data_IF_023963939250
#
_entry.id   IF_023963939250
#
_cell.length_a   1.000
_cell.length_b   1.000
_cell.length_c   1.000
_cell.angle_alpha   90.00
_cell.angle_beta   90.00
_cell.angle_gamma   90.00
#
_symmetry.space_group_name_H-M   'P 1'
#
loop_
_entity.id
_entity.type
_entity.pdbx_description
1 polymer ?
#
# COMPACT_ATOMS: atom_id res chain seq x y z
N UNK A 1 -15.33 6.22 -20.75
CA UNK A 1 -14.36 5.93 -20.78
C UNK A 1 -13.32 6.68 -19.95
N UNK A 2 -12.85 5.53 -18.57
CA UNK A 2 -12.59 5.65 -17.01
C UNK A 2 -11.39 6.96 -17.67
N UNK A 3 -11.53 7.99 -16.87
CA UNK A 3 -10.51 9.47 -16.87
C UNK A 3 -9.55 8.47 -16.34
N UNK A 4 -8.24 8.35 -17.12
CA UNK A 4 -7.55 7.48 -16.95
C UNK A 4 -6.68 8.25 -15.88
N UNK A 5 -6.28 7.82 -14.56
CA UNK A 5 -5.06 8.55 -13.72
C UNK A 5 -3.71 8.39 -14.88
N UNK A 6 -3.28 9.89 -14.86
CA UNK A 6 -2.09 9.70 -15.37
C UNK A 6 -1.41 9.22 -14.35
N UNK A 7 -0.28 8.47 -15.25
CA UNK A 7 0.88 7.86 -14.43
C UNK A 7 2.05 8.34 -13.62
N UNK A 8 1.72 9.18 -14.13
CA UNK A 8 2.50 10.51 -13.32
C UNK A 8 1.95 10.93 -11.69
N UNK A 9 0.69 10.93 -11.56
CA UNK A 9 -0.62 10.66 -10.68
C UNK A 9 -0.36 9.48 -9.57
N UNK A 10 0.01 8.30 -10.11
CA UNK A 10 0.18 7.17 -9.38
C UNK A 10 1.40 7.13 -9.05
N UNK A 11 3.12 7.75 -10.00
CA UNK A 11 3.57 7.42 -8.76
C UNK A 11 3.89 8.82 -8.09
N UNK A 12 3.19 9.98 -7.98
CA UNK A 12 3.31 10.67 -6.78
C UNK A 12 2.57 10.26 -5.87
N UNK A 13 1.63 9.17 -5.75
CA UNK A 13 0.50 8.54 -5.16
C UNK A 13 1.75 7.17 -4.32
N UNK A 14 2.27 6.70 -4.67
CA UNK A 14 2.95 5.70 -4.71
C UNK A 14 4.28 6.42 -3.49
N UNK A 15 4.68 7.96 -4.51
CA UNK A 15 5.91 8.68 -3.53
C UNK A 15 5.35 8.57 -2.17
N UNK A 16 4.43 8.85 -1.75
CA UNK A 16 3.35 9.32 -0.42
C UNK A 16 3.58 7.83 0.38
N UNK A 17 2.74 6.71 -0.14
CA UNK A 17 3.10 5.63 0.56
C UNK A 17 4.36 4.81 0.58
N UNK A 18 5.11 4.82 -0.11
CA UNK A 18 6.51 4.43 0.15
C UNK A 18 7.62 5.33 0.02
N UNK A 19 8.04 6.09 1.60
CA UNK A 19 8.90 6.91 1.39
C UNK A 19 10.14 7.00 0.68
N UNK A 20 10.82 5.89 0.98
CA UNK A 20 12.18 5.65 -0.31
C UNK A 20 12.53 6.10 -1.73
N UNK A 21 10.67 6.43 -2.32
CA UNK A 21 10.63 7.20 -3.69
C UNK A 21 11.11 7.99 -3.94
N UNK A 22 11.12 9.06 -2.37
CA UNK A 22 11.48 10.37 -2.72
C UNK A 22 13.03 10.68 -2.34
N UNK A 23 13.69 9.62 -2.13
CA UNK A 23 15.46 9.67 -2.11
C UNK A 23 15.68 10.16 -3.42
N UNK A 24 17.09 10.43 -3.27
CA UNK A 24 17.90 11.41 -4.43
C UNK A 24 17.97 10.34 -5.57
N UNK A 25 18.14 9.30 -5.48
CA UNK A 25 18.18 8.47 -6.47
C UNK A 25 17.36 7.87 -7.22
N UNK A 26 16.00 8.28 -7.16
CA UNK A 26 14.58 7.96 -7.68
C UNK A 26 14.01 9.48 -8.23
N UNK A 27 14.42 10.58 -7.71
CA UNK A 27 14.30 11.80 -7.95
C UNK A 27 13.97 12.30 -9.82
N UNK A 28 14.98 11.59 -10.22
CA UNK A 28 14.61 11.72 -12.17
C UNK A 28 13.18 11.01 -12.21
N UNK A 29 12.44 9.80 -12.17
CA UNK A 29 11.39 9.13 -11.98
C UNK A 29 10.22 10.05 -12.13
N UNK A 30 10.60 11.13 -11.00
CA UNK A 30 9.08 12.04 -11.11
C UNK A 30 8.82 12.71 -12.45
N UNK A 31 9.71 13.23 -13.06
CA UNK A 31 9.95 13.86 -14.19
C UNK A 31 9.99 13.46 -15.57
N UNK A 32 10.33 12.02 -15.29
CA UNK A 32 10.07 10.98 -16.52
C UNK A 32 8.92 10.61 -17.43
N UNK A 33 8.23 10.60 -18.29
CA UNK A 33 7.34 9.86 -18.84
C UNK A 33 7.34 8.53 -18.92
N UNK A 34 6.60 7.86 -18.61
CA UNK A 34 5.97 6.64 -18.69
C UNK A 34 4.69 6.05 -19.33
N UNK A 35 5.09 5.06 -20.46
CA UNK A 35 3.73 5.12 -21.52
C UNK A 35 2.51 3.92 -20.42
N UNK A 36 3.08 3.48 -19.41
CA UNK A 36 1.83 2.69 -18.77
C UNK A 36 2.51 2.46 -17.04
N UNK A 37 1.44 1.88 -15.93
CA UNK A 37 1.80 1.88 -14.69
C UNK A 37 2.86 0.51 -14.64
N UNK A 38 3.12 -0.45 -15.90
CA UNK A 38 4.21 -1.61 -15.72
C UNK A 38 6.06 -0.87 -15.98
N UNK A 39 5.65 -0.10 -17.27
CA UNK A 39 6.59 0.53 -17.60
C UNK A 39 7.30 1.72 -16.13
N UNK A 40 6.57 1.84 -15.99
CA UNK A 40 6.51 2.63 -14.43
C UNK A 40 7.67 1.59 -13.15
N UNK A 41 6.12 1.07 -13.22
CA UNK A 41 7.20 -0.05 -11.99
C UNK A 41 8.03 -0.61 -12.76
N UNK A 42 8.88 -1.03 -13.33
CA UNK A 42 10.06 -1.40 -14.24
C UNK A 42 11.18 -0.23 -13.64
N UNK A 43 10.94 0.59 -14.10
CA UNK A 43 11.58 1.76 -14.16
C UNK A 43 12.50 2.02 -12.30
N UNK A 44 11.62 1.90 -11.64
CA UNK A 44 11.29 2.04 -10.40
C UNK A 44 12.27 0.75 -9.41
N UNK A 45 11.57 -0.60 -9.57
CA UNK A 45 11.95 -1.77 -9.69
C UNK A 45 13.97 -1.86 -10.21
N UNK A 46 14.31 -1.39 -11.33
CA UNK A 46 15.75 -1.16 -11.93
C UNK A 46 16.50 -0.43 -11.51
N UNK A 47 15.94 0.85 -11.24
CA UNK A 47 16.63 1.65 -10.30
C UNK A 47 16.95 1.16 -9.05
N UNK A 48 15.93 0.75 -8.04
CA UNK A 48 16.23 0.35 -6.56
C UNK A 48 16.97 -1.54 -6.28
N UNK A 49 16.84 -2.07 -7.54
CA UNK A 49 17.71 -3.37 -7.28
C UNK A 49 19.05 -2.89 -8.29
N UNK A 50 19.18 -1.98 -8.86
CA UNK A 50 20.42 -1.62 -9.01
C UNK A 50 21.41 -1.11 -8.20
N UNK A 51 20.28 -0.07 -6.92
CA UNK A 51 20.99 0.30 -5.73
C UNK A 51 21.05 -1.10 -4.78
N UNK A 52 20.43 -1.93 -4.44
CA UNK A 52 20.69 -3.20 -3.66
C UNK A 52 21.81 -3.88 -4.30
N UNK A 53 21.85 -4.50 -5.30
CA UNK A 53 22.96 -5.36 -6.17
C UNK A 53 24.64 -4.68 -5.40
N UNK A 54 24.35 -3.25 -5.32
CA UNK A 54 25.80 -2.44 -4.95
C UNK A 54 25.64 -2.39 -3.22
N UNK A 55 24.66 -2.66 -2.71
CA UNK A 55 24.67 -2.48 -0.93
C UNK A 55 24.85 -3.97 -0.61
N UNK A 56 24.78 -4.64 -1.37
CA UNK A 56 24.76 -6.34 -1.26
C UNK A 56 23.41 -6.98 -0.68
N UNK A 57 23.05 -8.18 -2.02
CA UNK A 57 21.79 -8.82 -1.99
C UNK A 57 21.19 -9.22 -0.07
N UNK A 58 20.18 -9.21 0.12
CA UNK A 58 19.39 -9.93 1.90
C UNK A 58 20.05 -11.58 1.25
N UNK A 59 20.51 -12.06 2.30
CA UNK A 59 21.03 -13.46 2.35
C UNK A 59 19.92 -14.21 3.80
N UNK A 60 19.66 -15.31 3.38
CA UNK A 60 19.33 -15.93 4.42
C UNK A 60 19.80 -17.38 4.69
N UNK A 61 19.73 -18.31 6.24
CA UNK A 61 20.44 -18.92 6.09
C UNK A 61 19.39 -20.06 5.72
N UNK A 62 19.61 -21.17 5.02
CA UNK A 62 18.60 -22.46 4.48
C UNK A 62 19.41 -23.72 5.01
N UNK A 63 18.57 -24.28 6.09
CA UNK A 63 19.06 -25.67 6.79
C UNK A 63 18.64 -26.84 5.82
N UNK A 64 19.80 -27.04 5.46
CA UNK A 64 19.73 -28.74 4.84
C UNK A 64 20.17 -29.75 5.52
N UNK A 65 19.82 -31.05 5.12
CA UNK A 65 20.57 -31.70 5.49
C UNK A 65 20.95 -33.02 4.37
N UNK A 66 22.37 -33.16 4.35
CA UNK A 66 23.17 -34.03 3.63
C UNK A 66 24.08 -34.49 4.10
N UNK A 67 24.32 -35.71 3.37
CA UNK A 67 25.23 -37.20 3.79
C UNK A 67 26.39 -36.55 3.13
N UNK A 68 27.49 -36.45 4.06
CA UNK A 68 28.71 -35.27 3.53
C UNK A 68 30.24 -36.87 3.84
N UNK A 69 30.80 -36.62 3.71
CA UNK A 69 31.76 -37.47 3.67
C UNK A 69 33.06 -36.55 4.66
N UNK A 70 32.92 -35.42 4.99
CA UNK A 70 33.51 -34.18 5.68
C UNK A 70 32.40 -34.02 6.82
N UNK A 71 32.54 -34.34 8.10
CA UNK A 71 31.49 -33.22 9.08
C UNK A 71 31.61 -31.96 9.28
N UNK A 72 30.47 -31.41 8.62
CA UNK A 72 30.55 -29.76 8.75
C UNK A 72 28.59 -29.65 9.21
N UNK A 73 28.81 -28.52 9.83
CA UNK A 73 27.34 -28.18 10.93
C UNK A 73 27.31 -29.18 11.58
N UNK A 74 25.72 -29.62 12.05
CA UNK A 74 25.15 -30.27 12.90
C UNK A 74 25.04 -31.84 12.70
N UNK A 75 26.03 -32.41 13.39
CA UNK A 75 25.64 -34.16 12.96
C UNK A 75 24.43 -34.77 13.29
N UNK A 76 24.12 -35.19 12.48
CA UNK A 76 22.38 -35.81 12.83
C UNK A 76 22.84 -37.63 12.97
N UNK A 77 23.42 -37.68 14.35
CA UNK A 77 24.03 -39.27 14.83
C UNK A 77 22.86 -40.08 14.17
N UNK A 78 21.69 -40.08 15.04
CA UNK A 78 20.49 -40.88 14.79
C UNK A 78 20.29 -41.31 13.35
N UNK A 79 20.11 -40.21 12.58
CA UNK A 79 19.69 -40.47 11.02
C UNK A 79 20.86 -41.44 10.16
N UNK A 80 22.48 -41.16 10.80
CA UNK A 80 23.70 -41.53 10.18
C UNK A 80 23.75 -43.07 10.27
N UNK A 81 23.51 -43.54 11.70
CA UNK A 81 23.26 -44.74 12.02
C UNK A 81 22.15 -45.83 12.03
N UNK A 82 20.70 -44.99 11.17
CA UNK A 82 19.73 -45.61 10.95
C UNK A 82 19.65 -45.85 9.33
N UNK A 83 20.61 -45.11 8.71
CA UNK A 83 20.73 -45.06 7.31
C UNK A 83 21.98 -45.94 7.06
N UNK A 84 23.25 -46.34 7.71
CA UNK A 84 24.12 -47.30 7.65
C UNK A 84 25.33 -46.13 6.91
N UNK A 85 25.16 -45.23 6.98
CA UNK A 85 26.27 -43.76 6.34
C UNK A 85 27.49 -44.17 6.57
N UNK A 86 28.19 -44.58 7.89
CA UNK A 86 29.17 -44.69 8.15
C UNK A 86 29.75 -45.93 7.58
N UNK A 87 29.28 -46.65 6.87
CA UNK A 87 29.95 -47.93 5.93
C UNK A 87 30.54 -47.49 4.93
N UNK A 88 29.80 -46.24 4.41
CA UNK A 88 30.00 -45.60 3.46
C UNK A 88 31.16 -44.59 3.60
N UNK A 89 31.77 -44.61 5.03
CA UNK A 89 32.42 -43.09 5.38
C UNK A 89 32.11 -41.82 5.13
N UNK A 90 30.74 -41.66 5.26
CA UNK A 90 29.75 -40.35 5.42
C UNK A 90 28.99 -40.24 6.65
N UNK A 91 28.72 -38.87 7.07
CA UNK A 91 27.82 -38.75 8.06
C UNK A 91 27.12 -38.06 7.61
N UNK A 92 25.74 -38.36 8.36
CA UNK A 92 24.76 -37.05 7.86
C UNK A 92 24.26 -36.12 8.34
N UNK A 93 24.65 -34.49 8.00
CA UNK A 93 24.90 -33.51 8.79
C UNK A 93 23.73 -32.58 8.80
N UNK A 94 22.92 -31.67 9.07
CA UNK A 94 22.63 -30.70 8.71
C UNK A 94 23.46 -29.35 8.81
N UNK A 95 23.48 -28.85 8.12
CA UNK A 95 24.42 -27.28 7.38
C UNK A 95 23.16 -26.06 7.30
N UNK A 96 23.86 -24.77 7.72
CA UNK A 96 22.93 -23.67 7.30
C UNK A 96 24.02 -23.07 6.18
N UNK A 97 23.35 -23.30 5.05
CA UNK A 97 24.09 -22.39 3.86
C UNK A 97 23.72 -20.71 3.74
N UNK A 98 24.85 -19.97 3.78
CA UNK A 98 24.44 -18.61 4.06
C UNK A 98 24.33 -18.21 2.22
N UNK A 99 22.87 -17.70 1.96
CA UNK A 99 22.22 -17.79 -0.12
C UNK A 99 21.80 -16.96 -0.01
N UNK A 100 22.01 -16.41 -1.41
CA UNK A 100 21.46 -15.27 -1.71
C UNK A 100 20.02 -15.28 -2.26
N UNK A 101 19.22 -16.44 -2.35
CA UNK A 101 18.49 -17.09 -2.81
C UNK A 101 17.15 -17.25 -1.31
N UNK A 102 17.45 -16.48 -1.00
CA UNK A 102 16.16 -15.34 -0.55
C UNK A 102 15.04 -15.29 -0.18
N UNK A 103 14.20 -15.23 0.24
CA UNK A 103 12.66 -14.87 0.03
C UNK A 103 12.29 -13.55 -0.92
N UNK A 104 12.72 -12.62 -0.63
CA UNK A 104 12.53 -10.79 -1.04
C UNK A 104 13.05 -11.74 -2.66
N UNK A 105 14.22 -11.80 -2.63
CA UNK A 105 15.19 -11.69 -3.52
C UNK A 105 14.40 -12.89 -4.99
N UNK A 106 13.80 -14.11 -4.27
CA UNK A 106 12.90 -14.90 -5.29
C UNK A 106 12.11 -13.94 -5.68
N UNK A 107 11.45 -13.39 -5.17
CA UNK A 107 10.21 -12.68 -5.36
C UNK A 107 10.82 -11.41 -6.52
N UNK A 108 11.40 -10.60 -5.95
CA UNK A 108 11.92 -9.99 -7.45
C UNK A 108 12.49 -9.78 -8.39
N UNK A 109 13.09 -11.18 -8.45
CA UNK A 109 13.56 -12.12 -9.50
C UNK A 109 12.63 -12.46 -10.40
N UNK A 110 11.10 -13.20 -9.96
CA UNK A 110 10.19 -13.86 -10.62
C UNK A 110 9.68 -12.34 -11.20
N UNK A 111 9.20 -11.54 -10.24
CA UNK A 111 8.43 -10.54 -10.65
C UNK A 111 9.20 -9.56 -11.95
N UNK A 112 10.66 -9.58 -11.69
CA UNK A 112 11.47 -8.73 -12.75
C UNK A 112 10.84 -9.66 -14.34
N UNK A 113 10.91 -11.14 -14.05
CA UNK A 113 10.50 -11.85 -15.45
C UNK A 113 9.05 -11.82 -15.83
N UNK A 114 7.96 -11.52 -14.93
CA UNK A 114 7.08 -11.25 -15.31
C UNK A 114 7.21 -9.30 -16.28
N UNK A 115 7.88 -8.64 -15.82
CA UNK A 115 7.47 -7.47 -16.26
C UNK A 115 8.07 -7.62 -17.63
N UNK A 116 9.36 -8.12 -17.98
CA UNK A 116 10.22 -8.49 -19.60
C UNK A 116 9.01 -8.83 -19.88
N UNK A 117 7.78 -9.80 -19.83
CA UNK A 117 7.16 -9.98 -21.08
C UNK A 117 5.70 -9.22 -21.05
N UNK A 118 5.86 -7.83 -20.19
CA UNK A 118 4.91 -7.39 -20.47
C UNK A 118 5.18 -5.58 -21.30
N UNK A 119 4.04 -5.06 -21.33
CA UNK A 119 4.34 -3.92 -22.63
C UNK A 119 5.51 -2.98 -21.72
N UNK A 120 6.68 -3.17 -21.75
CA UNK A 120 7.70 -1.78 -21.52
C UNK A 120 8.33 -1.68 -22.26
N UNK A 121 9.11 -0.23 -22.20
CA UNK A 121 10.27 0.17 -23.25
C UNK A 121 11.26 -1.08 -23.53
N UNK A 122 11.67 -1.20 -24.31
CA UNK A 122 13.03 -1.76 -24.72
C UNK A 122 14.47 -1.58 -24.15
N UNK A 123 14.15 -0.21 -23.87
CA UNK A 123 15.88 0.00 -22.70
C UNK A 123 15.09 -0.57 -21.35
N UNK A 124 14.42 -0.30 -21.27
CA UNK A 124 13.97 -0.95 -19.89
C UNK A 124 13.87 -2.54 -19.64
N UNK A 125 13.40 -2.84 -20.90
CA UNK A 125 13.04 -4.69 -20.82
C UNK A 125 15.17 -4.92 -20.57
N UNK A 126 16.05 -4.60 -21.45
CA UNK A 126 17.36 -4.85 -21.60
C UNK A 126 18.07 -4.51 -20.24
N UNK A 127 17.93 -3.22 -19.69
CA UNK A 127 18.13 -3.07 -17.69
C UNK A 127 17.22 -4.55 -16.91
N UNK A 128 16.53 -4.67 -16.86
CA UNK A 128 15.87 -6.11 -16.46
C UNK A 128 16.68 -7.46 -16.50
N UNK A 129 16.48 -7.45 -17.71
CA UNK A 129 17.58 -8.91 -18.24
C UNK A 129 18.88 -8.41 -17.64
N UNK A 130 19.88 -7.41 -17.64
CA UNK A 130 21.20 -7.39 -16.97
C UNK A 130 20.89 -7.22 -15.62
N UNK A 131 20.24 -7.04 -14.98
CA UNK A 131 19.81 -6.90 -13.19
C UNK A 131 19.58 -8.49 -13.49
N UNK A 132 18.88 -9.21 -13.94
CA UNK A 132 18.18 -11.10 -13.87
C UNK A 132 19.86 -11.40 -13.74
N UNK A 133 20.54 -10.96 -14.15
CA UNK A 133 22.06 -11.89 -14.46
C UNK A 133 22.72 -12.04 -12.94
N UNK A 134 22.69 -10.59 -12.59
CA UNK A 134 23.27 -10.73 -10.95
C UNK A 134 22.46 -11.63 -10.20
N UNK A 135 21.28 -12.10 -10.86
CA UNK A 135 20.48 -13.10 -9.20
C UNK A 135 20.69 -13.81 -10.06
N UNK A 136 21.35 -14.61 -10.96
CA UNK A 136 21.40 -16.34 -11.39
C UNK A 136 21.29 -17.44 -10.30
N UNK A 137 21.52 -17.11 -8.97
CA UNK A 137 21.59 -18.04 -8.04
C UNK A 137 20.47 -18.07 -7.36
N UNK A 138 19.38 -16.94 -7.54
CA UNK A 138 18.28 -16.96 -6.94
C UNK A 138 17.55 -18.18 -7.62
N UNK A 139 16.25 -18.46 -7.09
CA UNK A 139 15.29 -19.48 -7.69
C UNK A 139 14.11 -18.61 -8.32
N UNK A 140 13.54 -18.98 -9.07
CA UNK A 140 11.94 -18.65 -9.37
C UNK A 140 11.16 -19.26 -8.49
N UNK A 141 10.00 -18.82 -8.70
CA UNK A 141 8.93 -18.76 -7.50
C UNK A 141 7.96 -18.75 -8.64
N UNK A 142 6.58 -19.19 -8.49
CA UNK A 142 5.26 -19.03 -8.40
C UNK A 142 4.41 -17.55 -8.04
N UNK A 143 4.44 -16.61 -8.34
CA UNK A 143 4.15 -15.32 -7.75
C UNK A 143 2.66 -15.59 -7.24
N UNK A 144 1.53 -16.45 -7.77
CA UNK A 144 0.08 -16.85 -7.07
C UNK A 144 0.33 -17.41 -6.11
N UNK A 145 1.05 -18.06 -6.02
CA UNK A 145 1.48 -18.96 -4.36
C UNK A 145 2.49 -18.20 -3.53
N UNK A 146 3.34 -17.19 -3.44
CA UNK A 146 4.46 -16.37 -2.89
C UNK A 146 3.74 -16.21 -1.35
N UNK A 147 4.12 -16.45 -0.76
CA UNK A 147 3.94 -15.78 1.11
C UNK A 147 3.98 -14.28 0.58
N UNK A 148 3.31 -13.15 0.80
CA UNK A 148 3.72 -11.43 0.67
C UNK A 148 3.91 -11.37 2.59
N UNK A 149 3.56 -12.38 3.53
CA UNK A 149 3.80 -11.93 4.37
C UNK A 149 5.62 -12.01 4.89
N UNK A 150 6.25 -10.56 5.13
CA UNK A 150 7.42 -10.78 5.65
C UNK A 150 8.16 -9.52 6.67
N UNK A 151 8.80 -10.49 7.86
CA UNK A 151 9.36 -9.33 9.08
C UNK A 151 9.79 -8.60 8.65
N UNK A 152 10.02 -7.28 8.22
CA UNK A 152 11.27 -6.34 8.00
C UNK A 152 11.56 -5.54 9.31
N UNK A 153 13.13 -6.12 9.34
CA UNK A 153 13.97 -5.52 10.23
C UNK A 153 14.83 -4.51 9.89
N UNK A 154 15.86 -4.00 10.28
CA UNK A 154 17.30 -3.23 10.20
C UNK A 154 18.14 -3.62 8.82
N UNK A 155 18.26 -4.55 8.56
CA UNK A 155 19.22 -5.80 7.51
C UNK A 155 18.34 -5.89 6.11
N UNK A 156 16.41 -5.59 6.31
CA UNK A 156 15.82 -5.63 5.02
C UNK A 156 14.63 -4.49 4.60
N UNK A 157 14.78 -4.02 5.60
CA UNK A 157 14.10 -2.62 5.43
C UNK A 157 14.16 -2.34 3.78
N UNK A 158 14.85 -2.17 3.45
CA UNK A 158 15.48 -1.44 2.03
C UNK A 158 14.41 -1.90 1.23
N UNK A 159 14.59 -3.58 1.30
CA UNK A 159 13.29 -4.21 0.20
C UNK A 159 12.13 -4.16 0.34
N UNK A 160 11.60 -3.18 1.27
CA UNK A 160 9.92 -3.23 1.64
C UNK A 160 8.79 -2.40 0.68
N UNK A 161 9.92 -1.34 -0.01
CA UNK A 161 9.30 -0.76 -1.12
C UNK A 161 9.47 -1.18 -2.50
N UNK A 162 10.59 -2.34 -2.91
CA UNK A 162 10.78 -3.30 -3.76
C UNK A 162 9.37 -4.23 -3.99
N UNK A 163 9.13 -4.97 -2.88
CA UNK A 163 8.19 -6.03 -2.55
C UNK A 163 7.00 -5.25 -2.88
N UNK A 164 6.85 -4.48 -2.15
CA UNK A 164 5.46 -3.13 -2.22
C UNK A 164 5.21 -3.23 -3.66
N UNK A 165 6.12 -2.49 -4.57
CA UNK A 165 5.87 -2.19 -6.33
C UNK A 165 6.06 -3.75 -6.50
N UNK A 166 6.65 -5.37 -6.44
CA UNK A 166 6.33 -6.45 -6.82
C UNK A 166 4.93 -6.78 -6.87
N UNK A 167 4.42 -6.60 -5.43
CA UNK A 167 2.97 -6.85 -4.81
C UNK A 167 2.11 -6.16 -5.76
N UNK A 168 2.32 -5.06 -6.37
CA UNK A 168 1.13 -4.02 -7.05
C UNK A 168 1.72 -4.88 -8.65
N UNK A 169 3.17 -4.72 -9.16
CA UNK A 169 2.97 -5.78 -11.03
C UNK A 169 2.47 -7.05 -11.05
N UNK A 170 2.64 -7.80 -10.04
CA UNK A 170 1.91 -9.08 -9.79
C UNK A 170 0.39 -9.50 -9.93
N UNK A 171 -0.38 -8.58 -9.01
CA UNK A 171 -1.69 -8.52 -8.98
C UNK A 171 -1.96 -7.49 -10.19
N UNK A 172 -1.48 -6.67 -10.41
CA UNK A 172 -1.83 -6.05 -12.06
C UNK A 172 -2.00 -7.37 -13.04
N UNK A 173 -0.88 -7.95 -13.43
CA UNK A 173 -0.30 -8.58 -14.75
C UNK A 173 -0.83 -9.98 -14.25
N UNK A 174 -1.27 -10.45 -13.27
CA UNK A 174 -1.94 -11.97 -13.42
C UNK A 174 -3.18 -11.88 -13.14
N UNK A 175 -3.66 -11.36 -12.86
CA UNK A 175 -5.46 -10.84 -13.32
C UNK A 175 -5.82 -10.87 -14.28
N UNK A 176 -5.26 -9.85 -15.23
CA UNK A 176 -5.68 -9.78 -16.28
C UNK A 176 -5.28 -10.55 -17.92
N UNK A 177 -5.07 -11.83 -17.16
CA UNK A 177 -4.78 -13.05 -18.37
C UNK A 177 -5.58 -13.97 -18.47
N UNK A 178 -6.84 -13.49 -18.47
CA UNK A 178 -7.81 -14.42 -18.30
C UNK A 178 -8.24 -14.82 -20.00
N UNK A 179 -7.58 -14.26 -20.91
CA UNK A 179 -8.31 -14.69 -22.36
C UNK A 179 -6.69 -13.99 -23.11
N UNK A 180 -6.12 -15.02 -23.55
CA UNK A 180 -4.53 -14.94 -24.56
C UNK A 180 -4.85 -13.62 -26.02
N UNK A 181 -5.84 -12.87 -25.75
CA UNK A 181 -5.44 -11.86 -26.41
C UNK A 181 -6.28 -10.45 -25.68
N UNK A 182 -5.98 -9.22 -25.11
CA UNK A 182 -6.84 -7.98 -25.17
C UNK A 182 -6.04 -7.41 -24.29
N UNK A 183 -5.14 -6.37 -24.59
CA UNK A 183 -4.94 -5.18 -23.92
C UNK A 183 -4.57 -4.27 -22.68
N UNK A 184 -3.67 -4.09 -22.30
CA UNK A 184 -3.24 -2.87 -21.72
C UNK A 184 -3.72 -1.72 -20.45
N UNK A 185 -5.23 -1.99 -19.97
CA UNK A 185 -5.78 -0.95 -19.71
C UNK A 185 -5.96 -1.24 -17.95
N UNK A 186 -5.86 -2.16 -17.72
CA UNK A 186 -5.86 -2.31 -16.25
C UNK A 186 -5.03 -3.34 -15.68
N UNK A 187 -3.60 -2.44 -15.33
CA UNK A 187 -2.50 -3.20 -14.55
C UNK A 187 -2.61 -2.75 -13.22
N UNK A 188 -3.78 -2.33 -12.46
CA UNK A 188 -4.50 -1.81 -11.39
C UNK A 188 -5.77 -2.25 -11.27
N UNK A 189 -6.49 -3.14 -10.18
CA UNK A 189 -7.82 -3.29 -10.18
C UNK A 189 -7.90 -2.40 -9.12
N UNK A 190 -9.07 -2.03 -9.15
CA UNK A 190 -10.18 -1.03 -8.04
C UNK A 190 -9.44 -1.50 -6.92
N UNK A 191 -9.31 -2.65 -6.60
CA UNK A 191 -9.07 -2.99 -4.98
C UNK A 191 -7.98 -2.66 -4.68
N UNK A 192 -7.17 -2.31 -5.66
CA UNK A 192 -5.41 -1.92 -5.20
C UNK A 192 -5.06 -0.45 -5.78
N UNK A 193 -6.11 -0.30 -6.34
CA UNK A 193 -6.16 1.73 -6.60
C UNK A 193 -6.99 2.07 -5.41
N UNK A 194 -8.24 1.59 -4.82
CA UNK A 194 -8.53 2.10 -3.95
C UNK A 194 -7.95 1.68 -2.48
N UNK A 195 -6.51 0.89 -2.09
CA UNK A 195 -5.61 0.63 -0.88
C UNK A 195 -4.52 2.01 -1.38
N UNK A 196 -3.95 2.07 -2.51
CA UNK A 196 -3.00 3.40 -2.93
C UNK A 196 -3.50 4.22 -2.53
N UNK A 197 -4.96 4.74 -2.68
CA UNK A 197 -5.55 6.04 -2.42
C UNK A 197 -5.71 6.55 -1.14
N UNK A 198 -6.48 5.58 -0.44
CA UNK A 198 -6.50 5.46 1.07
C UNK A 198 -4.90 5.43 1.69
N UNK A 199 -3.69 5.01 1.38
CA UNK A 199 -2.50 5.08 1.72
C UNK A 199 -2.14 6.32 1.63
N UNK A 200 -2.39 6.68 0.09
CA UNK A 200 -2.11 8.23 -0.06
C UNK A 200 -2.58 9.18 0.63
N UNK A 201 -3.47 9.14 0.68
CA UNK A 201 -4.26 9.98 1.36
C UNK A 201 -3.87 10.36 2.63
N UNK A 202 -3.84 9.09 3.69
CA UNK A 202 -2.98 9.35 5.03
C UNK A 202 -1.67 9.67 4.86
N UNK A 203 -0.64 9.18 4.17
CA UNK A 203 0.71 9.46 4.11
C UNK A 203 0.57 10.86 3.81
N UNK A 204 -0.41 11.72 2.61
CA UNK A 204 -0.17 12.95 2.19
C UNK A 204 -0.43 14.08 3.92
N UNK A 205 -1.21 13.74 4.52
CA UNK A 205 -1.78 14.15 5.76
C UNK A 205 -0.95 14.58 6.92
N UNK A 206 -0.18 13.40 6.63
CA UNK A 206 0.43 13.06 8.14
C UNK A 206 2.18 13.15 7.87
N UNK A 207 2.38 13.72 6.30
CA UNK A 207 3.17 14.31 6.37
C UNK A 207 3.60 15.78 5.68
N UNK A 208 2.66 16.63 4.94
CA UNK A 208 2.28 18.00 4.55
C UNK A 208 1.65 18.53 5.96
N UNK A 209 0.66 18.14 7.00
CA UNK A 209 0.15 18.82 7.68
C UNK A 209 0.60 17.88 9.45
N UNK A 210 1.78 17.41 9.38
CA UNK A 210 2.37 17.16 10.45
C UNK A 210 2.37 17.64 11.93
N UNK A 211 2.42 18.98 11.91
CA UNK A 211 3.10 20.07 12.79
C UNK A 211 1.78 21.12 13.08
N UNK A 212 0.79 20.71 11.93
CA UNK A 212 -0.68 21.52 12.28
C UNK A 212 -1.25 20.25 12.92
N UNK A 213 -1.68 19.30 12.57
CA UNK A 213 -2.74 18.40 12.76
C UNK A 213 -2.26 16.92 13.05
N UNK A 214 -2.67 16.22 14.46
CA UNK A 214 -2.60 14.93 14.33
C UNK A 214 -2.80 13.53 13.45
N UNK A 215 -2.47 13.30 12.81
CA UNK A 215 -2.72 12.23 11.99
C UNK A 215 -3.02 10.71 12.13
N UNK A 216 -3.72 10.02 12.17
CA UNK A 216 -3.60 8.50 12.67
C UNK A 216 -5.01 8.26 12.19
N UNK A 217 -4.70 6.73 12.19
CA UNK A 217 -5.87 5.57 11.55
C UNK A 217 -6.55 4.76 12.84
N UNK A 218 -6.56 5.19 14.18
CA UNK A 218 -6.79 4.50 15.30
C UNK A 218 -8.23 3.88 15.21
N UNK A 219 -8.16 2.48 15.70
CA UNK A 219 -9.49 2.41 15.83
C UNK A 219 -10.40 3.07 17.26
N UNK A 220 -11.25 3.46 16.53
CA UNK A 220 -12.55 4.01 17.31
C UNK A 220 -13.35 2.91 18.06
N UNK A 221 -13.36 2.88 19.29
CA UNK A 221 -14.05 1.99 20.25
C UNK A 221 -15.69 1.80 19.99
N UNK A 222 -15.81 0.83 20.22
CA UNK A 222 -17.50 0.76 20.39
C UNK A 222 -17.89 1.52 21.81
N UNK A 223 -18.75 2.03 21.54
CA UNK A 223 -19.53 2.90 23.27
C UNK A 223 -21.00 2.11 23.17
N UNK A 224 -20.29 1.27 24.34
CA UNK A 224 -21.36 0.44 24.50
C UNK A 224 -22.05 0.85 26.00
N UNK A 225 -23.26 1.11 26.32
CA UNK A 225 -23.77 1.18 27.57
C UNK A 225 -22.99 -0.03 28.47
N UNK A 226 -23.13 0.07 30.19
CA UNK A 226 -22.97 -0.71 30.90
C UNK A 226 -23.73 -1.92 30.87
N UNK A 227 -25.54 -1.69 30.65
CA UNK A 227 -26.02 -3.09 30.58
C UNK A 227 -25.94 -4.12 29.37
N UNK A 228 -25.35 -3.67 28.26
CA UNK A 228 -25.43 -3.98 26.99
C UNK A 228 -23.92 -4.79 26.69
N UNK A 229 -23.20 -5.56 27.21
CA UNK A 229 -22.20 -6.42 27.05
C UNK A 229 -22.23 -7.84 27.24
N UNK A 230 -22.46 -8.73 26.22
CA UNK A 230 -22.90 -9.95 26.40
C UNK A 230 -21.99 -10.75 25.24
N UNK A 231 -21.61 -9.95 24.09
CA UNK A 231 -20.23 -10.03 23.47
C UNK A 231 -19.99 -8.70 22.68
N UNK A 232 -18.97 -8.22 23.44
CA UNK A 232 -17.98 -6.98 23.17
C UNK A 232 -17.17 -7.53 22.18
N UNK A 233 -16.66 -8.57 22.36
CA UNK A 233 -15.67 -9.46 21.18
C UNK A 233 -16.03 -9.42 20.13
N UNK A 234 -17.38 -9.99 19.60
CA UNK A 234 -18.02 -10.32 18.46
C UNK A 234 -18.22 -8.89 17.35
N UNK A 235 -18.04 -7.91 18.04
CA UNK A 235 -18.28 -6.27 17.17
C UNK A 235 -17.26 -6.00 16.15
N UNK A 236 -17.62 -5.74 15.14
CA UNK A 236 -16.62 -5.27 14.17
C UNK A 236 -15.55 -4.01 14.44
N UNK A 237 -14.27 -4.34 13.72
CA UNK A 237 -13.48 -3.36 14.43
C UNK A 237 -13.59 -2.04 13.28
N UNK A 238 -13.99 -1.23 13.74
CA UNK A 238 -13.86 -0.12 13.55
C UNK A 238 -12.85 1.26 13.28
N UNK A 239 -12.30 1.18 11.95
CA UNK A 239 -11.69 1.93 12.04
C UNK A 239 -11.30 2.42 10.43
N UNK A 240 -11.45 3.80 10.68
CA UNK A 240 -11.31 4.48 9.80
C UNK A 240 -10.18 4.68 8.50
N UNK A 241 -10.21 5.60 7.73
CA UNK A 241 -8.89 5.42 6.93
C UNK A 241 -7.67 6.26 7.06
N UNK A 242 -8.42 7.40 7.61
CA UNK A 242 -7.57 8.82 8.19
C UNK A 242 -8.66 9.31 9.15
N UNK A 243 -7.58 9.75 10.39
CA UNK A 243 -8.05 10.57 11.03
C UNK A 243 -7.27 12.12 11.41
N UNK A 244 -7.67 12.75 11.06
CA UNK A 244 -7.02 14.60 11.48
C UNK A 244 -7.77 14.80 12.65
N UNK A 245 -6.78 15.66 13.70
CA UNK A 245 -6.86 16.16 15.12
C UNK A 245 -6.25 16.73 15.42
N UNK A 246 -6.82 17.99 15.54
CA UNK A 246 -5.78 19.38 16.28
C UNK A 246 -5.63 19.72 17.78
N UNK A 247 -6.21 18.87 18.25
CA UNK A 247 -6.45 18.88 19.82
C UNK A 247 -8.48 19.37 20.17
N UNK A 248 -8.33 20.31 19.24
CA UNK A 248 -9.87 20.39 19.47
C UNK A 248 -10.99 20.21 18.64
N UNK A 249 -10.62 20.20 17.33
CA UNK A 249 -11.59 19.70 16.46
C UNK A 249 -11.13 18.03 15.86
N UNK A 250 -11.63 17.22 15.50
CA UNK A 250 -11.41 16.06 14.97
C UNK A 250 -12.45 15.57 13.58
N UNK A 251 -11.91 15.23 12.78
CA UNK A 251 -12.22 15.11 11.21
C UNK A 251 -11.80 13.49 10.64
N UNK A 252 -12.68 12.92 10.72
CA UNK A 252 -13.20 11.41 10.44
C UNK A 252 -12.68 11.15 8.58
N UNK A 253 -11.75 11.48 8.21
CA UNK A 253 -11.97 10.84 6.53
C UNK A 253 -12.29 9.23 6.38
N UNK A 254 -12.58 9.18 5.43
CA UNK A 254 -13.38 7.30 4.33
C UNK A 254 -13.20 7.88 3.13
N UNK A 255 -12.33 7.07 2.97
CA UNK A 255 -11.69 7.11 1.54
C UNK A 255 -12.22 6.10 0.17
N UNK A 256 -12.88 6.70 -0.60
CA UNK A 256 -13.52 5.86 -1.49
C UNK A 256 -13.14 6.20 -3.51
N UNK A 257 -12.73 4.53 -3.74
CA UNK A 257 -12.39 4.42 -5.04
C UNK A 257 -13.20 3.25 -5.70
N UNK A 258 -14.41 3.78 -7.09
CA UNK A 258 -15.13 3.09 -7.29
C UNK A 258 -15.16 3.72 -8.94
N UNK A 259 -15.57 2.69 -9.58
CA UNK A 259 -15.65 2.94 -10.86
C UNK A 259 -16.82 3.65 -11.33
N UNK A 260 -18.03 3.18 -9.98
CA UNK A 260 -19.17 3.79 -10.07
C UNK A 260 -19.32 4.95 -8.61
N UNK A 261 -19.04 6.18 -8.48
CA UNK A 261 -19.40 6.49 -7.20
C UNK A 261 -21.00 6.96 -6.71
N UNK A 262 -21.94 7.31 -7.77
CA UNK A 262 -23.47 7.36 -7.46
C UNK A 262 -23.75 5.67 -7.95
N UNK A 263 -24.97 5.57 -6.72
CA UNK A 263 -25.90 4.79 -7.71
C UNK A 263 -27.19 5.53 -8.10
N UNK A 264 -27.59 4.97 -9.68
CA UNK A 264 -28.73 5.41 -10.16
C UNK A 264 -30.22 4.83 -9.34
N UNK A 265 -30.82 5.78 -8.82
CA UNK A 265 -32.25 5.63 -8.63
C UNK A 265 -33.36 6.31 -9.17
N UNK A 266 -34.33 5.12 -9.50
CA UNK A 266 -35.62 6.34 -10.39
C UNK A 266 -35.84 7.65 -10.08
N UNK A 267 -35.63 8.38 -9.02
CA UNK A 267 -36.00 9.21 -8.81
C UNK A 267 -34.31 10.41 -8.63
N UNK A 268 -33.29 10.02 -8.80
CA UNK A 268 -31.66 10.85 -9.28
C UNK A 268 -30.42 9.89 -8.72
N UNK A 269 -29.15 10.43 -8.36
CA UNK A 269 -28.35 10.29 -8.15
C UNK A 269 -28.50 10.26 -6.45
N UNK A 270 -28.04 9.26 -6.02
CA UNK A 270 -27.49 8.46 -4.30
C UNK A 270 -26.47 8.14 -4.10
N UNK A 271 -25.97 8.77 -2.88
CA UNK A 271 -24.73 7.81 -2.18
C UNK A 271 -25.05 6.58 -2.21
N UNK A 272 -24.19 6.22 -2.08
CA UNK A 272 -23.59 4.50 -1.52
C UNK A 272 -24.12 4.67 0.04
N UNK A 273 -25.42 4.33 0.63
CA UNK A 273 -26.28 4.32 1.99
C UNK A 273 -24.43 3.33 2.59
N UNK A 274 -24.17 2.32 2.58
CA UNK A 274 -23.16 1.71 3.19
C UNK A 274 -22.21 2.87 3.81
N UNK A 275 -21.48 3.85 2.96
CA UNK A 275 -20.55 4.27 3.43
C UNK A 275 -21.44 5.45 4.53
N UNK A 276 -22.20 6.13 4.48
CA UNK A 276 -22.92 7.25 4.91
C UNK A 276 -23.09 6.20 6.49
N UNK A 277 -23.52 5.02 6.32
CA UNK A 277 -23.89 4.37 7.60
C UNK A 277 -22.52 4.30 8.50
N UNK A 278 -21.44 3.56 7.89
CA UNK A 278 -20.25 3.62 8.46
C UNK A 278 -19.69 4.94 8.67
N UNK A 279 -19.60 6.21 8.13
CA UNK A 279 -19.43 7.25 8.69
C UNK A 279 -20.57 7.74 9.63
N UNK A 280 -21.58 7.43 9.78
CA UNK A 280 -22.56 7.97 10.60
C UNK A 280 -21.39 7.25 12.17
N UNK A 281 -21.78 5.64 12.18
CA UNK A 281 -21.55 5.34 12.81
C UNK A 281 -19.76 5.08 13.59
N UNK A 282 -19.22 6.07 13.01
CA UNK A 282 -17.60 6.26 13.49
C UNK A 282 -17.66 7.56 14.09
N UNK A 283 -18.33 8.51 13.37
CA UNK A 283 -18.62 9.98 13.91
C UNK A 283 -19.29 9.85 15.38
N UNK A 284 -20.53 9.01 15.37
CA UNK A 284 -21.04 8.84 16.80
C UNK A 284 -20.51 7.96 17.82
N UNK A 285 -19.65 7.16 18.22
CA UNK A 285 -18.89 6.41 18.96
C UNK A 285 -17.72 7.73 19.20
N UNK A 286 -17.38 7.81 18.01
CA UNK A 286 -15.96 8.66 18.38
C UNK A 286 -16.32 10.57 19.02
N UNK A 287 -17.77 11.09 18.96
CA UNK A 287 -18.56 11.95 19.62
C UNK A 287 -18.23 11.66 20.90
N UNK A 288 -19.21 10.85 21.03
CA UNK A 288 -19.56 9.83 22.40
C UNK A 288 -17.88 9.64 23.34
N UNK A 289 -16.81 9.26 22.86
CA UNK A 289 -15.60 8.75 23.54
C UNK A 289 -14.89 10.36 23.74
N UNK A 290 -15.18 11.32 23.05
CA UNK A 290 -14.83 12.27 23.60
C UNK A 290 -15.16 12.85 24.46
N UNK A 291 -16.91 13.21 24.58
CA UNK A 291 -17.39 14.07 25.41
C UNK A 291 -17.31 13.74 27.00
N UNK A 292 -16.47 12.41 27.14
CA UNK A 292 -15.95 12.40 28.31
C UNK A 292 -14.79 12.40 28.47
N UNK A 293 -14.04 13.31 27.83
CA UNK A 293 -12.69 13.26 27.82
C UNK A 293 -12.34 15.09 28.33
N UNK A 294 -13.03 16.01 28.81
CA UNK A 294 -12.49 17.28 28.78
C UNK A 294 -13.61 18.06 27.78
N UNK A 295 -12.96 19.53 27.60
CA UNK A 295 -13.60 20.49 26.78
C UNK A 295 -14.29 19.76 25.61
N UNK A 296 -15.61 20.20 25.07
CA UNK A 296 -16.21 19.87 24.12
C UNK A 296 -15.66 20.09 23.14
N UNK A 297 -15.52 19.41 21.75
CA UNK A 297 -14.74 18.62 20.66
C UNK A 297 -15.54 18.22 19.68
N UNK A 298 -15.09 18.98 18.45
CA UNK A 298 -16.46 18.71 17.68
C UNK A 298 -16.10 17.73 16.74
N UNK A 299 -16.53 16.84 16.65
CA UNK A 299 -16.01 15.40 15.13
C UNK A 299 -17.65 15.52 14.43
N UNK A 300 -16.31 16.12 13.31
CA UNK A 300 -16.72 15.92 11.61
C UNK A 300 -16.67 14.52 10.80
N UNK A 301 -17.42 14.01 9.90
CA UNK A 301 -17.26 12.89 8.87
C UNK A 301 -17.09 13.82 7.40
N UNK A 302 -15.96 12.96 6.81
CA UNK A 302 -16.00 13.12 5.77
C UNK A 302 -15.85 11.83 4.33
N UNK A 303 -16.56 11.59 3.34
CA UNK A 303 -16.45 10.86 2.71
C UNK A 303 -15.86 11.61 1.18
N UNK A 304 -14.55 10.74 1.23
CA UNK A 304 -13.26 11.20 0.07
C UNK A 304 -13.92 10.47 -1.27
N UNK A 305 -14.09 10.63 -2.35
CA UNK A 305 -14.39 9.87 -3.42
C UNK A 305 -13.26 10.35 -4.39
N UNK A 306 -12.59 9.08 -4.84
CA UNK A 306 -11.77 9.39 -6.51
C UNK A 306 -12.99 9.96 -7.34
N UNK A 307 -12.83 10.63 -7.64
CA UNK A 307 -14.03 11.68 -9.53
C UNK A 307 -13.89 10.26 -10.05
N UNK A 308 -14.90 10.09 -10.69
CA UNK A 308 -15.33 9.26 -12.05
C UNK A 308 -15.68 9.65 -13.46
N UNK A 309 -16.03 9.21 -14.18
CA UNK A 309 -16.29 10.01 -15.58
C UNK A 309 -18.00 10.36 -15.69
N UNK A 310 -18.24 10.72 -14.38
CA UNK A 310 -19.93 10.43 -14.45
C UNK A 310 -20.23 11.80 -14.32
N UNK A 311 -21.08 12.51 -15.15
CA UNK A 311 -21.06 13.87 -15.48
C UNK A 311 -21.49 14.74 -13.71
N UNK A 312 -22.06 13.80 -12.87
CA UNK A 312 -22.30 13.96 -11.42
C UNK A 312 -21.45 13.30 -10.38
N UNK A 313 -21.00 14.22 -9.67
CA UNK A 313 -19.96 13.77 -8.68
C UNK A 313 -20.66 13.74 -7.10
N UNK A 314 -20.12 12.81 -6.31
CA UNK A 314 -20.77 12.90 -4.73
C UNK A 314 -20.09 14.40 -4.13
N UNK A 315 -20.83 15.49 -4.33
CA UNK A 315 -20.62 16.51 -3.63
C UNK A 315 -21.83 16.84 -2.65
N UNK A 316 -21.39 17.43 -1.01
CA UNK A 316 -22.45 18.04 -0.33
C UNK A 316 -22.19 17.94 1.11
N UNK A 317 -22.75 18.73 1.63
CA UNK A 317 -22.96 18.47 3.80
C UNK A 317 -24.00 18.72 4.15
N UNK A 318 -23.96 17.97 4.89
CA UNK A 318 -25.26 17.93 5.96
C UNK A 318 -24.73 17.42 7.67
N UNK A 319 -25.75 18.13 8.39
CA UNK A 319 -25.40 17.83 9.67
C UNK A 319 -26.72 16.60 10.23
N UNK A 320 -25.64 15.65 10.63
CA UNK A 320 -26.03 14.17 10.95
C UNK A 320 -26.24 14.45 12.89
N UNK A 321 -27.23 14.55 13.38
CA UNK A 321 -28.00 14.57 14.74
C UNK A 321 -26.42 15.73 15.44
N UNK A 322 -26.55 17.16 14.96
CA UNK A 322 -25.59 17.90 14.99
C UNK A 322 -24.08 17.80 14.53
N UNK A 323 -23.47 16.45 14.00
CA UNK A 323 -22.00 16.32 13.81
C UNK A 323 -22.21 16.79 12.07
N UNK A 324 -21.53 17.42 11.74
CA UNK A 324 -20.99 17.54 10.09
C UNK A 324 -20.65 16.55 9.45
N UNK A 325 -21.49 16.43 8.41
CA UNK A 325 -20.79 14.84 7.44
C UNK A 325 -20.40 15.95 6.03
N UNK A 326 -19.75 15.78 5.61
CA UNK A 326 -19.04 15.98 4.08
C UNK A 326 -18.99 14.84 3.01
N UNK A 327 -19.31 15.34 2.00
CA UNK A 327 -18.86 14.58 0.58
C UNK A 327 -18.46 15.44 -0.24
N UNK A 328 -17.15 14.59 -0.29
CA UNK A 328 -16.29 15.45 -1.71
C UNK A 328 -15.78 14.36 -2.89
N UNK A 329 -15.53 14.81 -3.87
CA UNK A 329 -14.96 14.06 -5.20
C UNK A 329 -13.96 14.55 -5.42
N UNK A 330 -12.55 13.87 -5.24
CA UNK A 330 -11.08 14.36 -6.12
C UNK A 330 -10.79 14.31 -6.85
N UNK A 331 -10.54 14.34 -8.13
CA UNK A 331 -9.86 14.18 -9.69
C UNK A 331 -8.58 14.12 -9.72
N UNK A 332 -8.24 12.73 -9.65
CA UNK A 332 -6.80 12.12 -9.99
C UNK A 332 -6.56 12.53 -11.34
N UNK A 333 -7.37 13.07 -12.31
CA UNK A 333 -6.81 13.13 -13.73
C UNK A 333 -5.85 14.39 -14.16
N UNK A 334 -6.05 15.19 -12.80
CA UNK A 334 -5.76 16.55 -12.55
C UNK A 334 -3.86 16.87 -12.31
N UNK A 335 -3.68 17.69 -12.95
CA UNK A 335 -2.34 17.96 -12.37
C UNK A 335 -2.04 18.15 -10.91
N UNK A 336 -0.74 17.37 -10.23
CA UNK A 336 -1.02 16.88 -9.07
C UNK A 336 -0.25 18.44 -7.83
N UNK A 337 -0.33 19.29 -8.46
CA UNK A 337 -0.53 20.66 -7.76
C UNK A 337 -2.05 20.91 -7.20
N UNK A 338 -3.06 20.48 -7.87
CA UNK A 338 -4.40 20.70 -8.02
C UNK A 338 -4.83 19.27 -6.94
N UNK A 339 -4.61 18.48 -7.28
CA UNK A 339 -5.02 17.55 -6.39
C UNK A 339 -4.28 18.02 -5.03
N UNK A 340 -2.83 18.55 -4.52
CA UNK A 340 -2.53 19.05 -3.72
C UNK A 340 -3.38 19.71 -2.45
N UNK A 341 -3.96 20.91 -4.08
CA UNK A 341 -4.66 22.15 -3.32
C UNK A 341 -5.79 21.62 -2.72
N UNK A 342 -6.66 20.57 -3.49
CA UNK A 342 -8.03 20.32 -3.00
C UNK A 342 -7.74 19.26 -1.52
N UNK A 343 -6.86 18.68 -1.70
CA UNK A 343 -6.51 18.45 -0.12
C UNK A 343 -5.99 19.42 0.79
N UNK A 344 -5.41 20.22 0.54
CA UNK A 344 -5.11 21.84 1.54
C UNK A 344 -6.19 21.83 2.28
N UNK A 345 -7.09 22.36 1.00
CA UNK A 345 -8.33 22.88 1.04
C UNK A 345 -9.74 22.11 1.90
N UNK A 346 -9.59 20.77 2.67
CA UNK A 346 -9.94 20.01 3.27
C UNK A 346 -9.68 20.28 5.26
N UNK A 347 -7.87 20.89 4.70
CA UNK A 347 -7.55 21.14 6.78
C UNK A 347 -7.73 22.79 6.48
N UNK A 348 -8.09 23.47 5.75
CA UNK A 348 -7.87 24.45 5.73
C UNK A 348 -9.36 24.95 6.21
N UNK A 349 -10.34 24.28 5.86
CA UNK A 349 -11.38 24.22 6.27
C UNK A 349 -12.12 24.09 7.42
N UNK A 350 -11.69 22.55 8.22
CA UNK A 350 -11.78 21.87 8.93
C UNK A 350 -11.05 22.44 10.39
N UNK A 351 -10.15 23.00 9.70
CA UNK A 351 -9.05 23.63 10.65
C UNK A 351 -7.86 24.53 10.76
N UNK A 352 -9.18 25.72 11.01
CA UNK A 352 -8.99 27.16 10.11
C UNK A 352 -7.38 27.53 11.05
N UNK A 353 -7.87 27.23 12.38
CA UNK A 353 -6.34 27.51 12.98
C UNK A 353 -5.18 26.92 12.80
N UNK A 354 -5.02 25.97 12.83
CA UNK A 354 -4.31 24.50 11.76
C UNK A 354 -3.22 25.46 10.81
N UNK A 355 -4.02 26.49 9.95
CA UNK A 355 -3.27 27.03 8.62
C UNK A 355 -2.54 27.92 8.98
N UNK A 356 -2.38 28.45 10.08
CA UNK A 356 -1.15 29.26 10.99
C UNK A 356 -0.60 28.93 11.27
N UNK A 357 -0.49 27.64 11.83
CA UNK A 357 0.93 26.53 11.91
C UNK A 357 1.76 26.37 10.53
N UNK A 358 1.29 26.98 9.63
CA UNK A 358 1.64 26.65 8.23
C UNK A 358 1.95 25.00 7.64
N UNK A 359 1.44 24.61 6.60
CA UNK A 359 2.05 23.40 5.90
C UNK A 359 3.65 23.51 5.95
N UNK A 360 4.32 22.59 5.70
CA UNK A 360 5.40 21.92 5.31
C UNK A 360 5.80 22.25 4.57
N UNK A 361 6.48 23.40 3.81
CA UNK A 361 7.20 23.69 2.71
C UNK A 361 8.12 23.48 2.31
N UNK A 362 8.59 22.47 1.12
CA UNK A 362 9.49 21.77 0.68
C UNK A 362 9.57 22.41 -0.70
#
# INVERSE_FOLDING_TARGET
>A
MTSQIPVRNVYYMLSYAFRSLREQQYRRLATEPFDNIADLCAAILIQGMSTQIKRGLCRDYVSHTDELASPRGRIEISRTVRTASLSRKRIICTIDDFTVDSKPNRIIKSTMLLLVRADINRSRRSRLWELLACLSDVRRIDLRRADWHMRYDRNNETYRMLIGICRLVVNGLLQGSQSGKTLLMDFLDDQQLHQLYEKFLFEYYAQEWRDAVKVTHHRIPWMIDEDGSSCAECLPVMQPDVVLDDGHDVLIIDAKYYTHAMRRHFDGYKLHSANLYQMFTYVKNKSVQLSGEGPERMVSGMLMYAKTDEERQPRGEFLMNGNLIAVTAVDLSRDFSDIAHCLDEVVARFFPDAVSRGKKTR
#
